data_IF_548316027548
#
_entry.id   IF_548316027548
#
_cell.length_a   1.000
_cell.length_b   1.000
_cell.length_c   1.000
_cell.angle_alpha   90.00
_cell.angle_beta   90.00
_cell.angle_gamma   90.00
#
_symmetry.space_group_name_H-M   'P 1'
#
loop_
_entity.id
_entity.type
_entity.pdbx_description
1 polymer ?
#
# COMPACT_ATOMS: atom_id res chain seq x y z
N UNK A 1 -36.65 -26.95 2.57
CA UNK A 1 -35.49 -26.08 2.09
C UNK A 1 -35.30 -26.51 1.00
N UNK A 2 -35.16 -25.54 0.06
CA UNK A 2 -34.73 -25.86 -1.55
C UNK A 2 -33.41 -25.12 -1.71
N UNK A 3 -32.72 -25.75 -2.18
CA UNK A 3 -31.25 -25.05 -2.05
C UNK A 3 -30.56 -24.68 -3.39
N UNK A 4 -30.71 -23.62 -3.95
CA UNK A 4 -29.66 -23.26 -5.69
C UNK A 4 -28.64 -22.67 -5.78
N UNK A 5 -28.01 -23.25 -6.52
CA UNK A 5 -26.91 -23.21 -6.87
C UNK A 5 -26.77 -22.54 -8.23
N UNK A 6 -26.03 -21.51 -8.36
CA UNK A 6 -25.60 -21.40 -9.96
C UNK A 6 -23.86 -21.09 -9.91
N UNK A 7 -23.44 -21.70 -11.34
CA UNK A 7 -21.90 -21.86 -10.97
C UNK A 7 -21.55 -20.84 -12.62
N UNK A 8 -20.84 -20.07 -12.95
CA UNK A 8 -20.17 -19.38 -13.96
C UNK A 8 -19.45 -19.54 -14.35
N UNK A 9 -18.75 -20.49 -15.12
CA UNK A 9 -17.26 -21.22 -15.81
C UNK A 9 -16.85 -20.70 -17.69
N UNK A 10 -16.00 -20.21 -17.54
CA UNK A 10 -15.25 -19.81 -18.96
C UNK A 10 -14.80 -21.33 -19.17
N UNK A 11 -15.08 -21.60 -20.41
CA UNK A 11 -14.25 -23.13 -21.29
C UNK A 11 -13.74 -22.68 -22.56
N UNK A 12 -12.53 -23.12 -22.67
CA UNK A 12 -12.33 -23.08 -24.20
C UNK A 12 -13.21 -23.97 -25.15
N UNK A 13 -13.18 -23.24 -26.13
CA UNK A 13 -14.38 -23.96 -27.17
C UNK A 13 -14.02 -25.55 -27.47
N UNK A 14 -15.42 -26.07 -27.51
CA UNK A 14 -15.15 -27.78 -27.45
C UNK A 14 -15.40 -27.89 -25.91
N UNK A 15 -15.12 -27.60 -24.87
CA UNK A 15 -14.82 -28.88 -23.78
C UNK A 15 -16.39 -27.92 -22.93
N UNK A 16 -16.33 -29.25 -22.48
CA UNK A 16 -17.97 -29.64 -21.54
C UNK A 16 -17.25 -30.14 -19.72
N UNK A 17 -18.10 -29.30 -19.08
CA UNK A 17 -17.56 -29.77 -17.65
C UNK A 17 -19.07 -29.93 -17.00
N UNK A 18 -18.77 -30.82 -16.13
CA UNK A 18 -20.02 -31.33 -15.25
C UNK A 18 -19.88 -30.32 -13.94
N UNK A 19 -21.03 -29.52 -13.53
CA UNK A 19 -21.12 -28.61 -12.87
C UNK A 19 -20.37 -29.08 -11.50
N UNK A 20 -19.46 -28.35 -10.54
CA UNK A 20 -18.76 -28.26 -9.80
C UNK A 20 -20.17 -28.92 -8.89
N UNK A 21 -19.29 -29.54 -7.31
CA UNK A 21 -20.46 -29.72 -6.10
C UNK A 21 -20.57 -28.62 -5.49
N UNK A 22 -21.60 -27.95 -5.42
CA UNK A 22 -22.67 -26.81 -4.42
C UNK A 22 -21.98 -26.63 -3.17
N UNK A 23 -21.99 -28.13 -2.66
CA UNK A 23 -21.64 -28.16 -1.08
C UNK A 23 -19.75 -28.28 -0.93
N UNK A 24 -19.19 -28.59 -1.70
CA UNK A 24 -18.02 -28.29 -1.80
C UNK A 24 -17.60 -27.07 -2.22
N UNK A 25 -18.08 -26.35 -3.35
CA UNK A 25 -17.36 -24.22 -3.48
C UNK A 25 -18.43 -24.02 -2.25
N UNK A 26 -19.34 -24.23 -1.49
CA UNK A 26 -19.90 -23.33 -0.48
C UNK A 26 -18.89 -23.34 1.02
N UNK A 27 -18.29 -25.23 1.05
CA UNK A 27 -17.20 -25.17 2.12
C UNK A 27 -16.27 -24.86 1.68
N UNK A 28 -15.42 -24.66 0.80
CA UNK A 28 -14.34 -23.87 0.04
C UNK A 28 -14.53 -22.43 0.65
N UNK A 29 -15.61 -22.03 -0.26
CA UNK A 29 -15.66 -20.42 0.64
C UNK A 29 -15.90 -19.90 1.85
N UNK A 30 -16.49 -20.72 2.66
CA UNK A 30 -16.75 -20.61 3.77
C UNK A 30 -15.16 -20.87 4.88
N UNK A 31 -14.72 -21.64 4.16
CA UNK A 31 -12.68 -21.78 4.64
C UNK A 31 -12.37 -20.93 4.58
N UNK A 32 -12.59 -19.97 3.39
CA UNK A 32 -11.47 -18.79 2.83
C UNK A 32 -12.19 -17.58 3.65
N UNK A 33 -13.13 -17.50 3.79
CA UNK A 33 -13.78 -16.54 4.81
C UNK A 33 -12.85 -16.28 6.02
N UNK A 34 -13.01 -17.88 6.41
CA UNK A 34 -12.80 -18.31 7.63
C UNK A 34 -10.95 -18.15 8.54
N UNK A 35 -10.61 -18.00 6.94
CA UNK A 35 -9.20 -18.06 7.11
C UNK A 35 -8.22 -16.65 6.92
N UNK A 36 -9.15 -15.95 6.55
CA UNK A 36 -9.24 -14.44 6.28
C UNK A 36 -9.66 -13.93 7.30
N UNK A 37 -10.96 -14.07 7.99
CA UNK A 37 -11.29 -13.39 9.04
C UNK A 37 -10.16 -14.03 10.51
N UNK A 38 -9.98 -14.88 10.37
CA UNK A 38 -8.68 -15.63 11.55
C UNK A 38 -7.36 -14.95 11.53
N UNK A 39 -7.07 -14.62 10.42
CA UNK A 39 -5.63 -14.05 10.34
C UNK A 39 -5.69 -12.51 10.21
N UNK A 40 -4.44 -11.85 10.82
CA UNK A 40 -3.81 -10.75 10.89
C UNK A 40 -5.09 -9.44 11.68
N UNK A 41 -5.82 -10.53 13.17
CA UNK A 41 -7.08 -9.74 13.42
C UNK A 41 -6.88 -8.20 14.20
N UNK A 42 -7.62 -7.29 13.83
CA UNK A 42 -7.58 -6.05 14.49
C UNK A 42 -8.12 -6.23 15.64
N UNK A 43 -7.56 -5.91 17.07
CA UNK A 43 -8.49 -5.62 17.80
C UNK A 43 -8.36 -4.35 18.28
N UNK A 44 -9.14 -3.48 19.35
CA UNK A 44 -9.02 -2.04 19.75
C UNK A 44 -10.64 -1.42 20.70
N UNK A 45 -10.54 -0.55 20.98
CA UNK A 45 -11.78 -0.19 21.81
C UNK A 45 -12.70 0.29 20.52
N UNK A 46 -12.64 0.33 19.54
CA UNK A 46 -13.34 1.09 18.26
C UNK A 46 -13.59 -0.17 17.59
N UNK A 47 -15.04 -0.54 17.46
CA UNK A 47 -15.64 -1.97 16.51
C UNK A 47 -16.03 -1.23 15.47
N UNK A 48 -16.16 0.30 14.69
CA UNK A 48 -16.35 -0.04 13.61
C UNK A 48 -14.81 -0.06 13.30
N UNK A 49 -13.83 0.54 13.15
CA UNK A 49 -12.35 0.38 13.27
C UNK A 49 -12.50 -1.06 12.67
N UNK A 50 -12.77 -2.22 14.01
CA UNK A 50 -12.28 -3.46 13.82
C UNK A 50 -13.06 -4.15 12.36
N UNK A 51 -14.60 -3.72 12.79
CA UNK A 51 -15.18 -4.43 11.89
C UNK A 51 -15.04 -3.96 9.93
N UNK A 52 -14.71 -2.64 9.94
CA UNK A 52 -14.00 -2.44 8.94
C UNK A 52 -13.16 -2.91 8.27
N UNK A 53 -11.96 -3.10 9.56
CA UNK A 53 -10.45 -3.78 8.71
C UNK A 53 -10.95 -5.57 8.71
N UNK A 54 -12.05 -6.16 9.36
CA UNK A 54 -12.09 -7.22 8.75
C UNK A 54 -12.63 -7.46 7.15
N UNK A 55 -13.59 -6.38 7.16
CA UNK A 55 -14.73 -6.52 5.70
C UNK A 55 -13.11 -6.31 4.66
N UNK A 56 -12.44 -5.06 5.08
CA UNK A 56 -11.24 -4.95 4.05
C UNK A 56 -10.33 -5.76 3.59
N UNK A 57 -9.50 -7.03 5.04
CA UNK A 57 -8.77 -7.99 4.30
C UNK A 57 -9.81 -9.23 3.57
N UNK A 58 -10.85 -9.33 3.75
CA UNK A 58 -12.05 -10.47 2.72
C UNK A 58 -11.87 -9.83 1.21
N UNK A 59 -12.63 -8.58 1.53
CA UNK A 59 -12.25 -7.72 0.35
C UNK A 59 -11.40 -7.96 -0.82
N UNK A 60 -9.93 -7.02 -0.15
CA UNK A 60 -8.74 -7.26 -0.93
C UNK A 60 -8.46 -9.25 -1.32
N UNK A 61 -8.44 -9.72 -0.56
CA UNK A 61 -8.05 -11.39 -0.64
C UNK A 61 -9.26 -12.70 -1.69
N UNK A 62 -10.69 -11.38 -2.11
CA UNK A 62 -11.33 -12.33 -2.30
C UNK A 62 -11.35 -11.98 -4.48
N UNK A 63 -10.53 -11.24 -4.73
CA UNK A 63 -10.38 -10.76 -6.35
C UNK A 63 -9.02 -11.38 -7.04
N UNK A 64 -8.74 -12.38 -6.23
CA UNK A 64 -7.49 -13.65 -6.88
C UNK A 64 -8.24 -14.20 -8.10
N UNK A 65 -7.66 -14.35 -9.28
CA UNK A 65 -8.34 -15.52 -10.21
C UNK A 65 -7.37 -16.07 -10.32
N UNK A 66 -7.81 -17.36 -10.74
CA UNK A 66 -7.01 -18.54 -11.78
C UNK A 66 -6.49 -18.26 -13.29
N UNK A 67 -5.99 -17.57 -13.33
CA UNK A 67 -5.49 -17.56 -15.26
C UNK A 67 -4.57 -17.77 -15.55
N UNK A 68 -5.08 -17.57 -17.28
CA UNK A 68 -3.58 -18.38 -17.91
C UNK A 68 -2.21 -17.56 -17.64
N UNK A 69 -2.31 -16.44 -17.25
CA UNK A 69 -1.11 -16.19 -16.67
C UNK A 69 -0.87 -16.07 -15.22
N UNK A 70 -1.37 -17.16 -14.39
CA UNK A 70 -0.96 -17.77 -13.23
C UNK A 70 -2.27 -16.93 -12.34
N UNK A 71 -1.81 -16.85 -11.13
CA UNK A 71 -2.86 -16.17 -10.11
C UNK A 71 -2.29 -14.81 -10.67
N UNK A 72 -3.66 -14.17 -10.48
CA UNK A 72 -3.43 -12.71 -10.54
C UNK A 72 -4.53 -11.84 -9.73
N UNK A 73 -4.26 -11.16 -8.71
CA UNK A 73 -5.50 -10.06 -8.35
C UNK A 73 -5.70 -9.20 -9.31
N UNK A 74 -6.86 -9.11 -9.77
CA UNK A 74 -7.70 -8.38 -10.45
C UNK A 74 -8.61 -7.03 -9.29
N UNK A 75 -7.53 -6.07 -9.77
CA UNK A 75 -8.20 -4.58 -8.71
C UNK A 75 -10.21 -4.19 -8.56
N UNK A 76 -9.90 -5.28 -9.68
CA UNK A 76 -11.89 -4.68 -10.43
C UNK A 76 -11.83 -3.46 -11.27
N UNK A 77 -12.85 -2.95 -11.78
CA UNK A 77 -13.05 -2.61 -13.28
C UNK A 77 -13.60 -3.16 -14.16
N UNK A 78 -14.41 -2.75 -14.83
CA UNK A 78 -15.50 -3.28 -16.02
C UNK A 78 -14.85 -3.78 -17.06
N UNK A 79 -13.71 -3.54 -17.65
CA UNK A 79 -13.33 -4.07 -18.71
C UNK A 79 -12.89 -5.29 -18.94
N UNK A 80 -11.90 -5.72 -17.99
CA UNK A 80 -11.16 -6.58 -17.99
C UNK A 80 -11.36 -7.48 -17.08
N UNK A 81 -11.45 -9.15 -17.13
CA UNK A 81 -11.49 -10.03 -16.44
C UNK A 81 -10.25 -10.48 -15.37
N UNK A 82 -9.40 -10.03 -15.53
CA UNK A 82 -7.90 -10.71 -15.20
C UNK A 82 -6.76 -9.49 -15.53
N UNK A 83 -6.86 -8.23 -15.15
CA UNK A 83 -5.49 -7.52 -15.24
C UNK A 83 -5.34 -6.86 -14.48
N UNK A 84 -3.82 -6.75 -14.29
CA UNK A 84 -3.17 -5.75 -13.14
C UNK A 84 -2.49 -4.20 -13.46
N UNK A 85 -2.75 -3.66 -12.66
CA UNK A 85 -2.15 -2.26 -12.67
C UNK A 85 -1.06 -2.12 -11.52
N UNK A 86 -0.30 -1.21 -12.29
CA UNK A 86 1.57 -1.18 -11.49
C UNK A 86 1.40 -0.79 -9.64
N UNK A 87 0.31 0.23 -9.85
CA UNK A 87 0.02 1.08 -8.58
C UNK A 87 -0.90 0.09 -7.76
N UNK A 88 -1.82 -0.32 -8.43
CA UNK A 88 -2.88 -1.04 -7.64
C UNK A 88 -2.26 -2.62 -6.72
N UNK A 89 -1.21 -3.05 -7.25
CA UNK A 89 -0.03 -4.11 -6.88
C UNK A 89 0.42 -3.86 -6.03
N UNK A 90 1.63 -2.63 -7.10
CA UNK A 90 2.58 -2.58 -5.92
C UNK A 90 2.57 -1.78 -4.78
N UNK A 91 1.86 -0.74 -5.14
CA UNK A 91 1.53 0.63 -4.06
C UNK A 91 0.66 0.22 -2.88
N UNK A 92 -0.59 -0.39 -3.08
CA UNK A 92 -1.75 -1.13 -3.16
C UNK A 92 -1.57 -2.59 -2.04
N UNK A 93 -1.83 -3.20 -2.71
CA UNK A 93 -1.84 -4.59 -2.28
C UNK A 93 -1.20 -5.55 -2.24
N UNK A 94 -0.53 -5.76 -3.10
CA UNK A 94 0.92 -6.88 -2.49
C UNK A 94 1.31 -6.61 -1.05
N UNK A 95 2.24 -5.64 -0.58
CA UNK A 95 3.11 -5.14 0.95
C UNK A 95 1.65 -5.38 1.76
N UNK A 96 0.50 -5.51 1.14
CA UNK A 96 -0.35 -6.28 2.62
C UNK A 96 -0.27 -7.77 2.86
N UNK A 97 -0.20 -8.25 2.10
CA UNK A 97 -0.59 -9.86 2.01
C UNK A 97 0.63 -10.62 2.69
N UNK A 98 1.68 -10.40 3.11
CA UNK A 98 2.81 -10.99 3.41
C UNK A 98 1.87 -10.83 5.49
N UNK A 99 1.48 -9.57 5.80
CA UNK A 99 1.08 -9.08 6.96
C UNK A 99 -0.30 -10.50 7.41
N UNK A 100 -1.19 -10.95 6.43
CA UNK A 100 -2.04 -11.47 6.10
C UNK A 100 -1.92 -13.36 6.29
N UNK A 101 -0.69 -13.14 5.78
CA UNK A 101 -0.61 -14.72 5.55
C UNK A 101 -1.46 -15.45 4.84
N UNK A 102 -1.80 -15.10 3.73
CA UNK A 102 -2.92 -15.53 2.94
C UNK A 102 -1.70 -15.93 1.79
N UNK A 103 -1.73 -17.44 1.45
CA UNK A 103 -0.66 -17.62 0.52
C UNK A 103 -0.56 -17.19 -1.12
N UNK A 104 -2.41 -17.96 -1.44
CA UNK A 104 -3.05 -17.21 -2.65
C UNK A 104 -2.64 -15.99 -2.79
N UNK A 105 -2.84 -14.84 -2.24
CA UNK A 105 -2.78 -13.91 -2.06
C UNK A 105 -0.95 -12.89 -2.33
N UNK A 106 0.02 -13.87 -1.72
CA UNK A 106 1.26 -13.95 -1.86
C UNK A 106 1.82 -14.28 -2.79
N UNK A 107 1.52 -15.72 -3.67
CA UNK A 107 1.31 -16.21 -4.75
C UNK A 107 1.23 -14.80 -6.08
N UNK A 108 -0.35 -14.55 -5.74
CA UNK A 108 -0.83 -13.25 -6.98
C UNK A 108 0.12 -12.32 -6.71
N UNK A 109 0.82 -11.50 -5.58
CA UNK A 109 1.74 -10.54 -5.39
C UNK A 109 2.99 -10.73 -6.44
N UNK A 110 3.45 -11.85 -6.04
CA UNK A 110 5.10 -12.72 -6.57
C UNK A 110 4.53 -12.86 -8.51
N UNK A 111 3.67 -13.09 -8.92
CA UNK A 111 3.62 -13.45 -10.11
C UNK A 111 3.25 -11.69 -10.57
N UNK A 112 2.29 -11.22 -10.02
CA UNK A 112 2.77 -9.83 -10.90
C UNK A 112 3.59 -8.96 -11.18
N UNK A 113 4.50 -8.81 -9.95
CA UNK A 113 6.15 -8.95 -10.12
C UNK A 113 6.71 -9.36 -11.18
N UNK A 114 6.50 -10.85 -11.57
CA UNK A 114 6.76 -11.76 -12.85
C UNK A 114 6.28 -11.18 -13.98
N UNK A 115 5.20 -10.58 -14.20
CA UNK A 115 4.49 -10.04 -15.28
C UNK A 115 5.28 -8.64 -16.10
N UNK A 116 5.22 -7.92 -14.72
CA UNK A 116 6.00 -6.72 -15.18
C UNK A 116 7.58 -6.96 -14.98
N UNK A 117 8.34 -7.73 -15.00
CA UNK A 117 10.06 -8.53 -15.18
C UNK A 117 10.07 -8.54 -16.60
N UNK A 118 8.85 -9.19 -17.23
CA UNK A 118 8.80 -9.57 -18.66
C UNK A 118 9.48 -8.52 -19.18
N UNK A 119 9.09 -6.73 -19.07
CA UNK A 119 9.17 -5.75 -19.86
C UNK A 119 10.68 -5.08 -19.49
N UNK A 120 11.22 -5.56 -18.98
CA UNK A 120 12.82 -5.28 -18.61
C UNK A 120 13.64 -5.50 -19.91
N UNK A 121 14.24 -4.30 -19.97
CA UNK A 121 15.10 -4.52 -21.37
C UNK A 121 16.38 -3.73 -20.86
N UNK A 122 17.12 -3.44 -22.28
CA UNK A 122 18.68 -3.15 -21.41
C UNK A 122 18.21 -1.63 -22.19
N UNK A 123 18.04 -1.15 -22.84
CA UNK A 123 17.44 0.31 -23.38
C UNK A 123 17.31 1.05 -22.34
N UNK A 124 16.20 0.14 -21.00
CA UNK A 124 15.64 1.34 -20.05
C UNK A 124 14.43 1.99 -20.54
N UNK A 125 13.98 1.17 -21.53
CA UNK A 125 11.84 2.01 -22.09
C UNK A 125 11.51 1.76 -20.84
N UNK A 126 10.32 2.07 -20.63
CA UNK A 126 9.26 2.71 -19.40
C UNK A 126 8.87 0.72 -19.77
N UNK A 127 8.47 0.30 -18.41
CA UNK A 127 7.21 -1.21 -18.13
C UNK A 127 6.02 -0.71 -18.17
N UNK A 128 5.20 -1.35 -19.00
CA UNK A 128 3.96 -0.99 -19.05
C UNK A 128 3.11 -1.05 -18.06
N UNK A 129 2.10 -0.14 -17.48
CA UNK A 129 1.66 0.37 -16.27
C UNK A 129 0.32 -0.57 -16.16
N UNK A 130 -0.05 -1.10 -17.13
CA UNK A 130 -1.21 -2.74 -16.88
C UNK A 130 -0.90 -3.61 -17.77
N UNK A 131 -1.24 -4.85 -17.32
CA UNK A 131 -0.84 -5.96 -17.97
C UNK A 131 -2.22 -6.94 -17.99
N UNK A 132 -2.35 -7.58 -19.42
CA UNK A 132 -4.16 -8.63 -18.80
C UNK A 132 -3.07 -9.96 -18.83
N UNK A 133 -3.95 -11.23 -18.15
CA UNK A 133 -3.67 -12.68 -18.19
C UNK A 133 -2.88 -13.28 -19.62
N UNK A 134 -2.90 -12.60 -20.71
CA UNK A 134 -1.94 -13.50 -21.58
C UNK A 134 -0.55 -12.69 -21.53
N UNK A 135 -0.53 -11.67 -20.67
CA UNK A 135 0.87 -11.06 -20.74
C UNK A 135 0.98 -9.94 -22.07
N UNK A 136 0.22 -9.18 -22.07
CA UNK A 136 -0.04 -8.24 -23.19
C UNK A 136 -0.25 -6.69 -22.44
N UNK A 137 0.48 -6.20 -22.71
CA UNK A 137 -0.02 -4.60 -22.25
C UNK A 137 -1.47 -3.74 -23.15
N UNK A 138 -2.09 -3.46 -21.96
CA UNK A 138 -3.30 -2.59 -22.42
C UNK A 138 -3.70 -1.20 -22.51
N UNK A 139 -2.79 -0.90 -21.69
CA UNK A 139 -2.66 0.40 -21.93
C UNK A 139 -1.41 1.34 -23.08
N UNK A 140 -1.55 1.81 -23.94
CA UNK A 140 -1.19 2.18 -24.66
C UNK A 140 -0.73 3.89 -24.79
N UNK A 141 -1.74 4.58 -24.34
CA UNK A 141 -1.61 5.63 -23.92
C UNK A 141 -1.53 7.12 -22.74
N UNK A 142 -1.12 6.37 -21.78
CA UNK A 142 -0.44 6.86 -20.36
C UNK A 142 0.75 7.54 -20.51
N UNK A 143 1.65 6.60 -21.18
CA UNK A 143 2.99 7.14 -21.28
C UNK A 143 3.42 6.28 -19.78
N UNK A 144 4.52 6.84 -19.52
CA UNK A 144 5.06 6.56 -18.10
C UNK A 144 4.57 7.25 -17.01
N UNK A 145 3.59 6.57 -16.10
CA UNK A 145 3.15 7.09 -14.47
C UNK A 145 3.62 6.92 -13.53
N UNK A 146 5.45 7.00 -13.91
CA UNK A 146 6.00 6.88 -12.39
C UNK A 146 6.52 4.95 -12.18
N UNK A 147 5.82 4.54 -13.46
CA UNK A 147 5.64 2.74 -12.69
C UNK A 147 6.78 1.83 -12.49
N UNK A 148 7.77 2.54 -12.73
CA UNK A 148 9.34 1.80 -12.02
C UNK A 148 9.09 2.23 -10.72
N UNK A 149 8.95 3.44 -10.05
CA UNK A 149 8.93 4.07 -8.69
C UNK A 149 8.44 2.84 -8.26
N UNK A 150 6.48 2.81 -8.67
CA UNK A 150 5.72 2.13 -7.77
C UNK A 150 6.37 0.40 -7.70
N UNK A 151 6.91 -0.25 -8.67
CA UNK A 151 6.99 -1.37 -9.07
C UNK A 151 8.89 -1.50 -7.30
N UNK A 152 9.44 -0.48 -7.74
CA UNK A 152 10.53 -0.86 -6.84
C UNK A 152 9.49 -0.64 -5.63
N UNK A 153 9.32 0.41 -5.10
CA UNK A 153 8.92 0.60 -3.83
C UNK A 153 8.01 -0.93 -3.32
N UNK A 154 7.02 -1.05 -4.12
CA UNK A 154 6.26 -2.11 -3.22
C UNK A 154 6.87 -3.29 -3.76
N UNK A 155 7.97 -3.77 -4.27
CA UNK A 155 8.31 -5.31 -4.74
C UNK A 155 9.52 -5.09 -3.59
N UNK A 156 10.20 -3.85 -3.54
CA UNK A 156 11.05 -3.86 -2.37
C UNK A 156 10.53 -4.35 -0.70
N UNK A 157 9.86 -3.67 -0.66
CA UNK A 157 8.47 -3.65 0.85
C UNK A 157 8.12 -4.95 1.10
N UNK A 158 7.40 -5.79 -0.29
CA UNK A 158 7.19 -6.64 -0.38
C UNK A 158 7.57 -8.03 0.38
N UNK A 159 9.00 -8.07 -0.49
CA UNK A 159 10.07 -9.02 -0.20
C UNK A 159 10.70 -8.89 1.01
N UNK A 160 10.37 -8.03 1.95
CA UNK A 160 11.19 -7.51 3.37
C UNK A 160 9.99 -7.93 3.94
N UNK A 161 8.61 -7.40 4.13
CA UNK A 161 7.61 -8.31 4.84
C UNK A 161 7.44 -9.65 4.55
N UNK A 162 6.93 -10.40 3.44
CA UNK A 162 7.62 -11.91 3.34
C UNK A 162 8.13 -12.43 3.97
N UNK A 163 9.47 -11.91 3.90
CA UNK A 163 10.26 -12.93 5.14
C UNK A 163 11.23 -13.82 4.60
N UNK A 164 11.18 -14.06 2.64
CA UNK A 164 11.43 -15.48 1.87
C UNK A 164 12.66 -14.91 1.53
N UNK A 165 13.84 -15.45 1.77
CA UNK A 165 14.99 -14.75 1.34
C UNK A 165 15.28 -15.55 -0.72
N UNK A 166 14.12 -16.52 -0.82
CA UNK A 166 14.31 -17.24 -2.15
C UNK A 166 13.60 -15.89 -2.94
N UNK A 167 12.48 -15.59 -2.50
CA UNK A 167 11.81 -14.74 -3.14
C UNK A 167 12.33 -13.37 -2.77
N UNK A 168 12.53 -12.96 -2.03
CA UNK A 168 13.82 -11.82 -1.92
C UNK A 168 14.84 -11.67 -3.31
N UNK A 169 15.82 -12.77 -3.33
CA UNK A 169 16.55 -13.17 -4.48
C UNK A 169 16.12 -12.81 -5.90
N UNK A 170 14.76 -13.31 -6.08
CA UNK A 170 14.05 -13.89 -7.57
C UNK A 170 13.71 -12.34 -7.98
N UNK A 171 13.06 -11.34 -7.07
CA UNK A 171 12.81 -10.20 -7.48
C UNK A 171 13.94 -9.00 -7.24
N UNK A 172 14.72 -9.72 -6.89
CA UNK A 172 16.03 -8.34 -6.86
C UNK A 172 15.78 -7.71 -8.41
N UNK A 173 16.60 -8.56 -9.17
CA UNK A 173 17.01 -8.12 -10.95
C UNK A 173 15.62 -6.86 -10.62
N UNK A 174 14.40 -7.30 -10.43
CA UNK A 174 13.07 -5.77 -11.26
C UNK A 174 13.24 -5.06 -10.15
N UNK A 175 13.56 -5.17 -9.11
CA UNK A 175 14.07 -3.66 -7.85
C UNK A 175 15.12 -3.12 -8.30
N UNK A 176 16.21 -3.99 -8.75
CA UNK A 176 17.51 -2.96 -9.09
C UNK A 176 17.51 -2.37 -10.58
N UNK A 177 16.64 -3.33 -11.17
CA UNK A 177 16.09 -2.96 -12.79
C UNK A 177 15.63 -1.25 -12.56
N UNK A 178 14.50 -1.51 -12.18
CA UNK A 178 13.59 -0.02 -11.59
C UNK A 178 14.29 1.18 -10.79
N UNK A 179 14.75 0.72 -10.04
CA UNK A 179 15.54 1.60 -9.19
C UNK A 179 16.70 2.62 -10.28
N UNK A 180 17.28 1.90 -11.57
CA UNK A 180 18.55 2.33 -12.31
C UNK A 180 17.37 2.83 -13.45
N UNK A 181 16.37 2.56 -13.27
CA UNK A 181 15.01 3.14 -14.33
C UNK A 181 15.11 4.75 -14.31
N UNK A 182 14.62 4.71 -12.88
CA UNK A 182 14.32 6.08 -11.95
C UNK A 182 15.73 6.98 -12.10
N UNK A 183 16.73 6.16 -11.82
CA UNK A 183 17.97 7.19 -11.52
C UNK A 183 18.40 7.57 -12.90
N UNK A 184 18.16 6.98 -13.98
CA UNK A 184 18.15 7.76 -15.33
C UNK A 184 17.52 8.70 -15.90
N UNK A 185 16.42 8.58 -15.36
CA UNK A 185 15.33 9.60 -15.66
C UNK A 185 15.13 11.03 -14.75
N UNK A 186 16.26 11.06 -13.57
CA UNK A 186 16.77 12.11 -13.09
C UNK A 186 16.82 13.33 -13.62
N UNK A 187 15.81 14.54 -13.61
CA UNK A 187 16.22 15.74 -14.20
C UNK A 187 17.88 17.01 -13.71
N UNK A 188 18.03 17.64 -14.18
CA UNK A 188 18.94 18.55 -13.79
C UNK A 188 18.75 18.89 -12.17
N UNK A 189 17.79 19.58 -11.48
CA UNK A 189 17.43 19.35 -10.88
C UNK A 189 17.16 18.14 -9.34
N UNK A 190 17.12 16.92 -10.05
CA UNK A 190 17.51 15.81 -9.90
C UNK A 190 16.27 15.13 -8.73
N UNK A 191 15.61 14.98 -9.40
CA UNK A 191 13.55 14.75 -9.61
C UNK A 191 13.48 13.90 -10.68
N UNK A 192 12.70 12.97 -10.41
CA UNK A 192 12.33 11.36 -11.44
C UNK A 192 11.43 12.73 -12.11
N UNK A 193 11.41 12.57 -13.35
CA UNK A 193 10.98 13.06 -14.47
C UNK A 193 9.78 11.77 -15.17
N UNK A 194 8.39 11.80 -15.34
CA UNK A 194 7.98 10.73 -15.93
C UNK A 194 6.39 11.84 -16.78
N UNK A 195 6.34 11.10 -17.53
CA UNK A 195 5.05 11.66 -18.87
C UNK A 195 3.71 12.19 -17.97
N UNK A 196 3.62 11.64 -16.97
CA UNK A 196 2.37 11.14 -15.88
C UNK A 196 2.11 11.02 -14.50
N UNK A 197 1.21 10.77 -14.05
CA UNK A 197 0.71 10.11 -12.73
C UNK A 197 -0.51 8.83 -12.94
N UNK A 198 0.02 8.24 -11.76
CA UNK A 198 -1.14 7.20 -11.64
C UNK A 198 -2.52 7.95 -11.47
N UNK A 199 -3.08 8.80 -11.67
CA UNK A 199 -4.10 9.51 -12.06
C UNK A 199 -4.25 9.52 -13.28
N UNK A 200 -3.56 9.31 -14.49
CA UNK A 200 -3.86 9.15 -15.57
C UNK A 200 -4.49 10.05 -16.31
N UNK A 201 -4.08 11.39 -16.43
CA UNK A 201 -3.76 12.73 -17.13
C UNK A 201 -5.52 13.16 -16.45
N UNK A 202 -6.27 12.25 -15.52
CA UNK A 202 -7.16 13.26 -14.89
C UNK A 202 -6.62 14.84 -14.63
N UNK A 203 -5.88 14.74 -13.92
CA UNK A 203 -4.96 16.09 -13.59
C UNK A 203 -3.79 16.39 -14.10
N UNK A 204 -3.11 17.35 -13.75
CA UNK A 204 -1.81 17.76 -14.59
C UNK A 204 -1.21 16.96 -13.56
N UNK A 205 0.43 16.45 -14.28
CA UNK A 205 1.07 15.91 -13.51
C UNK A 205 2.49 16.74 -13.79
N UNK A 206 3.00 17.75 -14.47
CA UNK A 206 4.08 18.35 -15.12
C UNK A 206 5.12 17.05 -15.37
N UNK A 207 5.90 17.76 -15.78
CA UNK A 207 7.60 16.87 -16.52
C UNK A 207 8.12 15.75 -15.26
N UNK A 208 7.35 15.99 -14.20
CA UNK A 208 8.46 15.71 -12.36
C UNK A 208 7.25 15.98 -11.81
N UNK A 209 6.62 14.98 -11.05
CA UNK A 209 5.76 15.05 -9.72
C UNK A 209 5.93 14.02 -8.35
N UNK A 210 5.81 14.68 -7.37
CA UNK A 210 5.99 14.55 -5.93
C UNK A 210 6.03 13.12 -5.62
N UNK A 211 5.04 12.21 -6.69
CA UNK A 211 5.02 10.98 -6.28
C UNK A 211 5.43 10.17 -6.28
N UNK A 212 5.89 10.16 -7.63
CA UNK A 212 6.76 9.79 -8.73
C UNK A 212 8.59 9.20 -7.57
N UNK A 213 9.10 10.97 -7.22
CA UNK A 213 9.95 11.45 -7.19
C UNK A 213 10.09 10.72 -5.66
N UNK A 214 8.81 10.61 -4.30
CA UNK A 214 9.48 10.61 -3.40
C UNK A 214 8.81 9.00 -2.76
N UNK A 215 7.96 8.42 -3.98
CA UNK A 215 8.35 6.32 -4.22
C UNK A 215 9.71 6.05 -4.24
N UNK A 216 10.56 6.43 -5.67
CA UNK A 216 12.15 6.30 -5.46
C UNK A 216 12.41 6.66 -4.26
N UNK A 217 12.71 7.35 -3.64
CA UNK A 217 13.28 7.61 -1.90
C UNK A 217 12.99 6.56 -1.36
N UNK A 218 11.70 5.45 -1.06
CA UNK A 218 11.28 4.79 -0.06
C UNK A 218 12.10 3.41 -0.49
N UNK A 219 11.90 3.47 -2.25
CA UNK A 219 12.27 2.34 -2.83
C UNK A 219 13.96 2.16 -2.97
N UNK A 220 14.52 3.05 -2.98
CA UNK A 220 15.95 3.10 -2.24
C UNK A 220 16.05 3.07 -0.80
N UNK A 221 15.73 3.51 0.13
CA UNK A 221 15.41 2.80 1.68
C UNK A 221 15.10 1.56 1.70
N UNK A 222 14.35 1.09 0.99
CA UNK A 222 14.05 -0.29 1.09
C UNK A 222 14.73 -1.21 0.42
N UNK A 223 15.18 -1.41 -0.52
CA UNK A 223 16.12 -1.67 -1.40
C UNK A 223 18.05 -1.86 -0.72
N UNK A 224 17.91 -0.47 0.44
CA UNK A 224 19.35 -0.57 0.97
C UNK A 224 19.56 -1.72 1.90
N UNK A 225 18.08 -1.81 2.91
CA UNK A 225 18.02 -2.84 4.35
C UNK A 225 17.93 -4.61 2.74
N UNK A 226 17.10 -4.33 1.52
CA UNK A 226 17.16 -5.51 0.98
C UNK A 226 18.74 -6.30 0.65
N UNK A 227 19.25 -5.76 0.13
CA UNK A 227 20.54 -5.99 -0.63
C UNK A 227 21.29 -6.39 0.88
N UNK A 228 21.48 -5.81 1.92
CA UNK A 228 22.23 -6.37 3.03
C UNK A 228 21.57 -7.90 3.32
N UNK A 229 20.53 -8.15 3.62
CA UNK A 229 19.83 -9.14 3.42
C UNK A 229 19.98 -10.27 2.47
N UNK A 230 20.59 -9.91 1.47
CA UNK A 230 21.06 -10.68 0.30
C UNK A 230 22.53 -11.08 0.36
N UNK A 231 23.02 -10.13 1.15
CA UNK A 231 24.65 -10.37 1.23
C UNK A 231 25.10 -9.55 -0.11
N UNK A 232 24.42 -8.73 -0.19
CA UNK A 232 25.24 -7.75 -1.52
C UNK A 232 26.46 -7.09 -1.16
N UNK A 233 27.63 -6.31 -2.09
CA UNK A 233 28.33 -5.74 -1.18
C UNK A 233 27.87 -4.54 -0.88
N UNK A 234 28.46 -4.49 0.74
CA UNK A 234 28.14 -3.23 1.43
C UNK A 234 28.12 -1.76 0.97
N UNK A 235 28.84 -1.83 -0.18
CA UNK A 235 29.20 -0.22 -1.14
C UNK A 235 27.77 -0.24 -1.78
N UNK A 236 26.61 -0.99 -2.39
CA UNK A 236 25.60 -0.83 -2.96
C UNK A 236 24.46 -0.22 -1.82
N UNK A 237 24.34 -1.13 -0.24
CA UNK A 237 23.37 -0.32 0.30
C UNK A 237 23.95 0.73 0.95
N UNK A 238 24.82 1.02 0.89
CA UNK A 238 25.70 2.82 1.14
C UNK A 238 25.62 3.24 0.34
N UNK A 239 25.29 2.97 -1.31
CA UNK A 239 25.03 3.75 -2.50
C UNK A 239 23.82 4.14 -2.29
N UNK A 240 22.60 3.33 -2.11
CA UNK A 240 21.17 3.70 -2.12
C UNK A 240 20.98 4.35 -1.20
N UNK A 241 21.82 4.45 0.14
CA UNK A 241 21.50 5.37 1.65
C UNK A 241 21.49 6.87 0.44
N UNK A 242 22.74 6.26 0.40
CA UNK A 242 23.69 8.35 -0.08
C UNK A 242 22.40 8.72 -1.22
N UNK A 243 22.02 7.92 -2.19
CA UNK A 243 21.46 8.51 -3.10
C UNK A 243 20.22 9.14 -2.54
N UNK A 244 18.86 8.24 -1.57
CA UNK A 244 18.27 8.34 -1.08
C UNK A 244 18.39 10.01 -0.32
N UNK A 245 19.13 10.04 0.40
CA UNK A 245 19.90 11.39 1.20
C UNK A 245 20.09 12.45 -0.01
N UNK A 246 20.71 12.16 -1.38
CA UNK A 246 20.50 13.22 -1.85
C UNK A 246 19.37 13.54 -2.56
N UNK A 247 18.38 12.82 -2.74
CA UNK A 247 16.95 13.22 -3.76
C UNK A 247 16.14 13.47 -2.74
N UNK A 248 15.79 13.19 -1.28
CA UNK A 248 15.62 13.63 0.05
C UNK A 248 15.57 15.21 -0.35
N UNK A 249 16.93 15.58 -0.51
CA UNK A 249 17.32 17.25 -0.58
C UNK A 249 16.58 17.62 -1.66
N UNK A 250 16.67 16.95 -2.61
CA UNK A 250 16.12 17.54 -4.16
C UNK A 250 14.09 17.99 -3.94
N UNK A 251 14.04 16.47 -3.57
CA UNK A 251 12.50 16.76 -3.55
C UNK A 251 12.29 17.73 -2.39
N UNK A 252 12.85 18.36 -1.89
CA UNK A 252 12.94 19.70 -0.65
C UNK A 252 12.88 20.43 -1.56
N UNK A 253 14.07 20.92 -2.24
CA UNK A 253 14.46 22.00 -3.02
C UNK A 253 13.31 22.01 -4.01
N UNK A 254 12.63 20.90 -4.57
CA UNK A 254 11.88 21.02 -6.20
C UNK A 254 10.54 21.18 -5.60
N UNK A 255 9.81 20.80 -4.72
CA UNK A 255 8.60 20.59 -4.62
C UNK A 255 8.12 21.23 -3.06
N UNK A 256 8.88 21.77 -2.01
CA UNK A 256 8.86 22.94 -1.15
C UNK A 256 8.36 23.91 -1.56
N UNK A 257 6.51 23.86 -0.99
CA UNK A 257 5.88 25.63 -1.29
C UNK A 257 5.26 26.31 -0.51
N UNK A 258 4.40 27.26 -0.24
CA UNK A 258 3.61 27.59 -0.03
C UNK A 258 2.16 27.67 -1.34
N UNK A 259 1.47 26.82 -0.56
CA UNK A 259 0.92 26.76 -1.50
C UNK A 259 -1.46 26.90 -1.03
N UNK A 260 -1.74 27.93 -1.52
CA UNK A 260 -2.80 28.37 -0.57
C UNK A 260 -3.12 28.22 0.75
N UNK A 261 -1.92 29.31 1.36
CA UNK A 261 -1.31 29.42 2.55
C UNK A 261 -0.65 28.29 3.24
N UNK A 262 -0.80 27.22 2.85
CA UNK A 262 0.12 26.06 3.26
C UNK A 262 1.61 25.97 3.49
N UNK A 263 2.27 25.72 4.00
CA UNK A 263 3.81 25.41 4.11
C UNK A 263 4.01 24.02 3.62
N UNK A 264 3.65 23.72 2.37
CA UNK A 264 3.69 22.20 2.23
C UNK A 264 4.54 21.68 1.04
N UNK A 265 3.81 21.23 0.19
CA UNK A 265 4.37 20.97 -1.08
C UNK A 265 4.23 21.12 -2.07
N UNK A 266 4.13 21.52 -3.44
CA UNK A 266 3.37 21.81 -5.40
C UNK A 266 3.94 20.09 -5.11
N UNK A 267 2.52 19.53 -6.37
CA UNK A 267 2.80 18.31 -6.79
C UNK A 267 3.67 18.20 -7.97
N UNK A 268 3.66 19.31 -8.71
CA UNK A 268 4.61 19.56 -9.66
C UNK A 268 5.32 20.94 -9.55
N UNK A 269 6.36 21.60 -10.83
CA UNK A 269 6.81 22.86 -10.41
C UNK A 269 5.54 23.76 -11.37
N UNK A 270 5.55 24.57 -10.91
CA UNK A 270 3.87 25.51 -11.43
C UNK A 270 2.78 25.08 -10.67
N UNK A 271 2.54 24.21 -10.62
CA UNK A 271 1.34 23.60 -10.09
C UNK A 271 1.46 24.59 -8.37
N UNK A 272 0.07 25.58 -8.44
CA UNK A 272 -0.23 26.50 -7.15
C UNK A 272 -1.88 26.42 -5.99
N UNK A 273 -2.18 24.99 -6.75
CA UNK A 273 -3.28 24.60 -6.25
C UNK A 273 -2.88 23.20 -5.09
N UNK A 274 -4.04 22.84 -3.95
CA UNK A 274 -3.57 22.09 -3.46
C UNK A 274 -4.11 20.89 -3.93
N UNK A 275 -3.26 19.60 -3.85
CA UNK A 275 -3.05 17.84 -4.38
C UNK A 275 -3.33 17.30 -3.19
N UNK A 276 -4.14 16.28 -3.34
CA UNK A 276 -4.40 15.47 -2.06
C UNK A 276 -2.89 14.80 -1.91
N UNK A 277 -2.40 14.02 -3.06
CA UNK A 277 -0.44 13.62 -3.43
C UNK A 277 0.15 14.03 -2.34
N UNK A 278 0.32 15.42 -2.13
CA UNK A 278 1.44 16.09 -0.78
C UNK A 278 0.97 15.41 0.63
N UNK A 279 0.05 14.09 0.46
CA UNK A 279 0.49 13.54 1.61
C UNK A 279 1.44 12.11 1.35
N UNK A 280 2.21 12.07 0.23
CA UNK A 280 3.15 10.88 -0.09
C UNK A 280 4.22 11.19 0.71
N UNK A 281 4.97 12.15 0.30
CA UNK A 281 6.33 12.19 1.97
C UNK A 281 5.88 12.05 3.21
N UNK A 282 4.94 12.21 3.92
CA UNK A 282 4.35 11.96 5.29
C UNK A 282 4.71 10.30 4.78
N UNK A 283 3.98 9.63 4.29
CA UNK A 283 4.49 8.20 3.96
C UNK A 283 5.40 7.65 3.96
N UNK A 284 6.11 8.14 3.33
CA UNK A 284 7.74 8.04 3.18
C UNK A 284 8.69 7.99 4.25
N UNK A 285 8.07 8.93 5.18
CA UNK A 285 8.76 9.36 6.55
C UNK A 285 9.73 10.69 5.93
N UNK A 286 9.06 11.28 5.10
CA UNK A 286 10.01 12.78 5.12
C UNK A 286 9.29 13.77 5.58
N UNK A 287 9.50 14.22 7.22
CA UNK A 287 8.65 15.22 7.83
C UNK A 287 9.24 16.79 7.76
N UNK A 288 9.71 16.95 6.77
CA UNK A 288 9.98 17.98 6.56
C UNK A 288 9.18 19.33 6.74
N UNK A 289 8.25 19.33 5.97
CA UNK A 289 6.61 20.33 5.94
C UNK A 289 5.51 19.62 6.71
N UNK A 290 5.51 18.73 7.42
CA UNK A 290 4.75 17.49 7.81
C UNK A 290 3.36 18.60 8.61
N UNK A 291 3.62 19.77 9.51
CA UNK A 291 2.42 20.71 10.13
C UNK A 291 1.89 21.47 8.43
N UNK A 292 2.50 21.61 7.94
CA UNK A 292 1.66 22.47 7.03
C UNK A 292 0.96 21.61 6.40
N UNK A 293 1.41 20.28 5.67
CA UNK A 293 1.22 19.02 4.87
C UNK A 293 -0.03 18.92 5.99
N UNK A 294 0.04 18.11 6.95
CA UNK A 294 -0.70 17.89 7.56
C UNK A 294 -2.48 18.63 8.20
N UNK A 295 -2.02 20.17 7.82
CA UNK A 295 -2.93 21.12 8.17
C UNK A 295 -3.71 21.42 6.63
N UNK A 296 -2.77 21.49 5.38
CA UNK A 296 -3.41 21.11 4.42
C UNK A 296 -4.60 20.41 3.97
N UNK A 297 -3.34 19.00 4.24
CA UNK A 297 -5.26 17.42 3.80
C UNK A 297 -6.50 18.07 4.76
N UNK A 298 -5.95 18.16 6.00
CA UNK A 298 -7.41 18.40 7.00
C UNK A 298 -7.82 20.09 6.67
N UNK A 299 -7.79 20.54 5.58
CA UNK A 299 -8.46 21.99 5.51
C UNK A 299 -9.85 21.61 4.88
N UNK A 300 -10.64 22.56 5.09
CA UNK A 300 -11.94 22.58 4.43
C UNK A 300 -11.74 22.56 2.73
N UNK A 301 -10.09 22.98 1.91
CA UNK A 301 -10.09 22.69 0.79
C UNK A 301 -10.06 21.62 0.40
N UNK A 302 -9.65 20.65 1.29
CA UNK A 302 -9.15 19.53 0.67
C UNK A 302 -10.31 18.27 1.24
N UNK A 303 -10.59 18.15 2.87
CA UNK A 303 -11.41 17.57 3.41
C UNK A 303 -12.67 17.81 3.78
N UNK A 304 -13.26 17.56 2.85
CA UNK A 304 -15.09 17.64 3.13
C UNK A 304 -15.84 16.97 3.59
N UNK A 305 -17.21 17.02 3.92
CA UNK A 305 -18.23 15.91 4.77
C UNK A 305 -18.32 14.97 3.74
N UNK A 306 -17.81 14.83 2.21
CA UNK A 306 -18.04 13.73 1.31
C UNK A 306 -16.67 12.64 1.11
N UNK A 307 -15.31 13.56 1.88
CA UNK A 307 -13.95 12.59 1.85
C UNK A 307 -12.92 13.94 1.20
N UNK A 308 -11.84 13.10 1.06
CA UNK A 308 -10.95 14.16 0.76
C UNK A 308 -10.63 14.24 -0.67
N UNK A 309 -11.15 15.41 -1.59
CA UNK A 309 -10.73 15.41 -2.53
C UNK A 309 -9.53 15.39 -2.85
N UNK A 310 -9.71 15.55 -4.61
CA UNK A 310 -8.28 14.88 -5.49
C UNK A 310 -6.94 16.40 -5.53
N UNK A 311 -8.00 17.65 -5.62
CA UNK A 311 -7.58 18.95 -6.05
C UNK A 311 -8.45 20.19 -5.18
N UNK A 312 -8.32 21.07 -5.23
CA UNK A 312 -9.06 21.90 -4.83
C UNK A 312 -9.23 22.62 -5.99
N UNK A 313 -10.78 22.62 -5.73
CA UNK A 313 -11.74 22.95 -6.59
C UNK A 313 -12.36 22.45 -7.62
N UNK A 314 -12.41 21.14 -7.39
CA UNK A 314 -12.71 19.89 -8.21
C UNK A 314 -14.32 19.19 -7.49
N UNK A 315 -14.60 18.82 -7.70
CA UNK A 315 -15.29 17.83 -7.15
C UNK A 315 -15.20 16.33 -7.21
N UNK A 316 -14.14 15.96 -7.33
CA UNK A 316 -13.48 14.30 -7.59
C UNK A 316 -13.11 13.49 -6.33
N UNK A 317 -13.76 13.07 -5.89
CA UNK A 317 -13.02 12.23 -4.67
C UNK A 317 -12.71 11.08 -4.80
N UNK A 318 -11.42 10.41 -4.51
CA UNK A 318 -11.03 9.05 -4.61
C UNK A 318 -10.05 9.14 -3.42
N UNK A 319 -10.68 7.86 -3.19
CA UNK A 319 -10.31 6.89 -1.87
C UNK A 319 -9.00 6.64 -1.77
N UNK A 320 -8.12 6.33 -2.64
CA UNK A 320 -6.70 5.85 -2.43
C UNK A 320 -6.08 6.75 -2.06
N UNK A 321 -6.05 8.50 -2.27
CA UNK A 321 -5.16 9.52 -1.53
C UNK A 321 -5.45 9.90 -0.44
N UNK A 322 -7.00 9.54 -0.17
CA UNK A 322 -7.62 9.57 1.28
C UNK A 322 -6.75 8.79 2.03
N UNK A 323 -6.38 7.37 2.16
CA UNK A 323 -6.34 6.43 2.31
C UNK A 323 -4.86 6.55 3.08
N UNK A 324 -3.73 7.17 1.80
CA UNK A 324 -2.17 7.37 1.67
C UNK A 324 -2.37 8.66 2.68
N UNK A 325 -2.78 9.81 2.95
CA UNK A 325 -3.47 10.66 3.91
C UNK A 325 -3.59 10.14 5.09
N UNK A 326 -4.48 9.48 5.63
CA UNK A 326 -4.54 8.97 6.75
C UNK A 326 -3.29 8.40 7.17
N UNK A 327 -2.63 7.27 6.24
CA UNK A 327 -1.79 6.36 6.70
C UNK A 327 -0.44 7.44 6.92
N UNK A 328 -0.30 8.17 6.78
CA UNK A 328 0.66 9.57 6.44
C UNK A 328 0.63 10.37 7.68
N UNK A 329 -0.48 10.76 8.14
CA UNK A 329 -0.76 11.73 9.21
C UNK A 329 -0.89 11.12 10.19
N UNK A 330 -0.64 9.37 10.61
CA UNK A 330 -0.56 8.56 11.62
C UNK A 330 0.92 8.46 11.38
N UNK A 331 1.97 8.19 10.29
CA UNK A 331 2.84 8.43 10.48
C UNK A 331 3.50 9.56 10.86
N UNK A 332 3.34 10.95 10.60
CA UNK A 332 3.91 12.16 10.88
C UNK A 332 3.45 12.11 12.48
N UNK A 333 2.73 11.33 13.34
CA UNK A 333 2.73 11.32 15.08
C UNK A 333 0.86 12.49 15.57
N UNK A 334 0.04 12.49 14.34
CA UNK A 334 -1.06 13.12 14.48
C UNK A 334 -1.80 12.16 14.91
N UNK A 335 -1.80 11.24 15.25
CA UNK A 335 -2.63 10.16 16.01
C UNK A 335 -4.10 10.47 16.38
N UNK A 336 -3.98 11.36 17.05
CA UNK A 336 -6.16 11.72 17.16
C UNK A 336 -6.52 12.36 15.86
N UNK A 337 -5.96 13.43 15.16
CA UNK A 337 -6.18 13.54 13.58
C UNK A 337 -6.93 12.48 13.12
N UNK A 338 -5.67 11.83 12.91
CA UNK A 338 -5.66 10.49 11.81
C UNK A 338 -7.07 9.51 12.60
N UNK A 339 -6.97 9.32 13.65
CA UNK A 339 -7.93 8.30 14.40
C UNK A 339 -9.51 8.82 13.67
N UNK A 340 -9.31 9.84 13.96
CA UNK A 340 -11.08 10.59 13.78
C UNK A 340 -11.25 11.04 12.64
N UNK A 341 -10.41 11.20 11.67
CA UNK A 341 -10.76 10.87 10.41
C UNK A 341 -10.80 9.78 9.76
N UNK A 342 -10.00 8.84 10.47
CA UNK A 342 -10.21 6.95 9.91
C UNK A 342 -11.41 6.64 10.50
N UNK A 343 -12.03 7.06 11.42
CA UNK A 343 -13.05 6.70 11.98
C UNK A 343 -14.35 7.06 10.98
N UNK A 344 -14.42 8.28 11.14
CA UNK A 344 -15.63 9.27 9.96
C UNK A 344 -15.43 8.39 8.82
N UNK A 345 -14.25 8.15 8.01
CA UNK A 345 -14.22 7.62 6.94
C UNK A 345 -14.84 6.56 6.64
N UNK A 346 -14.26 5.23 7.90
CA UNK A 346 -15.08 4.27 8.06
C UNK A 346 -16.56 4.10 8.20
N UNK A 347 -17.27 4.71 8.63
CA UNK A 347 -18.37 4.75 8.77
C UNK A 347 -18.97 5.17 7.68
N UNK A 348 -18.65 6.48 7.31
CA UNK A 348 -19.64 7.02 6.20
C UNK A 348 -18.76 6.07 4.18
N UNK A 349 -18.16 5.83 4.25
CA UNK A 349 -17.40 4.72 2.98
C UNK A 349 -18.10 3.82 3.08
N UNK A 350 -17.23 2.92 4.84
CA UNK A 350 -16.99 1.25 4.44
C UNK A 350 -18.30 0.62 5.01
N UNK A 351 -18.91 1.21 6.11
CA UNK A 351 -20.23 0.61 6.68
C UNK A 351 -21.60 1.30 6.34
N UNK A 352 -21.22 2.40 5.51
CA UNK A 352 -22.45 3.52 5.12
C UNK A 352 -23.23 3.20 3.92
N UNK A 353 -23.26 3.82 3.00
CA UNK A 353 -24.31 4.23 1.55
C UNK A 353 -22.91 2.94 0.64
N UNK A 354 -21.88 2.95 0.46
CA UNK A 354 -20.63 1.97 -0.26
C UNK A 354 -20.21 0.91 0.79
N UNK A 355 -20.95 0.02 1.16
CA UNK A 355 -21.13 -1.06 2.17
C UNK A 355 -20.41 -2.50 1.16
N UNK A 356 -19.45 -2.93 1.53
CA UNK A 356 -18.57 -2.76 2.61
C UNK A 356 -16.98 -2.28 2.23
N UNK A 357 -16.91 -1.27 1.08
CA UNK A 357 -15.80 -1.44 0.18
C UNK A 357 -15.01 0.19 -0.33
N UNK A 358 -13.87 0.31 -0.19
CA UNK A 358 -13.55 1.15 -0.85
C UNK A 358 -14.00 1.70 -2.44
N UNK A 359 -14.22 3.31 -2.63
CA UNK A 359 -14.23 3.58 -4.13
C UNK A 359 -13.46 3.83 -5.13
N UNK A 360 -13.01 3.72 -6.44
CA UNK A 360 -12.09 4.45 -6.78
C UNK A 360 -12.38 5.85 -6.72
N UNK A 361 -13.19 6.46 -7.64
CA UNK A 361 -13.70 7.46 -7.73
C UNK A 361 -15.16 8.32 -7.33
N UNK A 362 -15.66 9.20 -6.55
CA UNK A 362 -17.03 9.44 -6.75
C UNK A 362 -17.03 10.93 -6.56
N UNK A 363 -17.76 11.66 -7.89
CA UNK A 363 -19.02 10.87 -8.24
C UNK A 363 -18.61 10.41 -9.76
N UNK A 364 -17.40 10.38 -10.44
CA UNK A 364 -16.98 9.87 -11.37
C UNK A 364 -16.79 8.22 -11.33
N UNK A 365 -16.66 7.94 -12.50
CA UNK A 365 -16.24 6.12 -12.34
C UNK A 365 -17.38 5.25 -11.99
N UNK A 366 -18.74 5.57 -12.03
CA UNK A 366 -20.03 4.94 -11.67
C UNK A 366 -19.68 4.14 -10.06
N UNK A 367 -18.90 4.76 -9.35
CA UNK A 367 -18.31 4.28 -7.96
C UNK A 367 -17.85 2.48 -7.56
N UNK A 368 -17.21 2.42 -8.37
CA UNK A 368 -16.24 1.29 -8.84
C UNK A 368 -15.85 0.92 -7.38
N UNK A 369 -15.93 -0.32 -7.09
CA UNK A 369 -15.30 -1.29 -5.96
C UNK A 369 -14.01 -1.30 -5.97
N UNK A 370 -12.64 -1.04 -5.76
CA UNK A 370 -11.53 -1.78 -5.93
C UNK A 370 -10.88 -2.45 -4.90
N UNK A 371 -10.54 -3.56 -5.01
CA UNK A 371 -9.91 -4.63 -4.21
C UNK A 371 -8.88 -4.06 -3.42
N UNK A 372 -8.00 -3.46 -4.33
CA UNK A 372 -6.60 -3.24 -4.22
C UNK A 372 -6.66 -1.96 -2.77
N UNK A 373 -7.79 -0.89 -3.04
CA UNK A 373 -8.00 0.16 -1.84
C UNK A 373 -8.19 -0.23 -0.54
N UNK A 374 -9.15 -1.59 -0.57
CA UNK A 374 -9.19 -2.46 0.75
C UNK A 374 -7.64 -3.19 1.43
N UNK A 375 -6.98 -2.99 0.82
CA UNK A 375 -5.86 -3.61 1.12
C UNK A 375 -4.70 -2.49 1.69
N UNK A 376 -4.98 -1.24 0.96
CA UNK A 376 -4.43 0.08 1.26
C UNK A 376 -4.93 0.67 2.54
N UNK A 377 -6.16 0.31 3.10
CA UNK A 377 -7.16 0.55 3.93
C UNK A 377 -6.43 -0.22 5.51
N UNK A 378 -6.05 -1.24 5.20
CA UNK A 378 -5.72 -2.61 5.91
C UNK A 378 -4.33 -1.79 6.53
N UNK A 379 -3.66 -1.23 5.47
CA UNK A 379 -2.14 -0.46 5.94
C UNK A 379 -2.12 0.81 6.73
N UNK A 380 -2.93 1.11 6.27
CA UNK A 380 -3.55 2.32 7.57
C UNK A 380 -3.24 1.56 8.91
N UNK A 381 -3.96 1.16 9.21
CA UNK A 381 -3.53 0.30 10.58
C UNK A 381 -2.40 -0.49 10.72
N UNK A 382 -1.88 -0.87 9.77
CA UNK A 382 -0.52 -1.80 9.81
C UNK A 382 0.67 -0.61 10.00
N UNK A 383 1.02 0.07 9.21
CA UNK A 383 1.83 0.86 8.45
C UNK A 383 1.92 2.12 9.22
N UNK A 384 0.46 2.47 9.30
CA UNK A 384 0.00 3.92 10.15
C UNK A 384 -0.19 3.92 11.57
N UNK A 385 -1.20 3.29 12.08
CA UNK A 385 -1.74 3.49 13.51
C UNK A 385 -0.18 2.64 14.38
N UNK A 386 -0.52 1.03 14.01
CA UNK A 386 1.12 0.47 14.38
C UNK A 386 2.74 0.84 14.22
N UNK A 387 2.23 1.90 13.12
CA UNK A 387 3.73 2.27 12.35
C UNK A 387 4.24 1.27 12.41
N UNK A 388 4.70 -0.01 11.61
CA UNK A 388 4.97 -1.29 11.18
C UNK A 388 6.06 -0.44 9.93
N UNK A 389 7.71 -0.77 9.72
CA UNK A 389 8.14 -0.51 8.66
C UNK A 389 9.22 -1.33 8.33
N UNK A 390 9.37 -2.34 7.60
CA UNK A 390 10.47 -3.25 7.09
C UNK A 390 11.53 -2.90 7.38
N UNK A 391 12.67 -3.13 8.09
CA UNK A 391 13.98 -2.70 8.27
C UNK A 391 15.38 -4.22 7.54
N UNK A 392 14.39 -5.06 7.43
CA UNK A 392 14.99 -6.82 7.09
C UNK A 392 14.50 -7.62 6.95
N UNK A 393 14.92 -9.15 6.63
CA UNK A 393 13.84 -10.19 6.24
C UNK A 393 12.98 -10.74 7.63
N UNK A 394 13.75 -10.33 8.79
CA UNK A 394 12.91 -10.47 10.44
C UNK A 394 13.45 -9.63 11.36
N UNK A 395 13.02 -8.26 10.47
CA UNK A 395 13.28 -7.47 11.64
C UNK A 395 12.27 -6.12 11.01
N UNK A 396 11.47 -5.18 11.84
CA UNK A 396 10.96 -4.44 11.79
C UNK A 396 10.79 -3.50 12.35
N UNK A 397 10.97 -1.69 12.70
CA UNK A 397 10.25 -0.51 13.15
C UNK A 397 9.00 -0.56 13.31
N UNK A 398 9.04 -0.91 15.03
CA UNK A 398 7.42 -0.30 15.05
C UNK A 398 7.37 0.83 15.74
N UNK A 399 6.57 1.83 15.57
CA UNK A 399 6.25 3.13 16.27
C UNK A 399 4.62 3.57 16.32
N UNK A 400 4.55 2.96 17.58
CA UNK A 400 2.96 3.00 17.57
C UNK A 400 2.18 4.20 17.83
N UNK A 401 1.44 4.55 17.28
CA UNK A 401 0.06 5.76 17.29
C UNK A 401 -1.04 5.57 18.29
N UNK A 402 -0.62 4.75 19.19
CA UNK A 402 -1.59 4.39 20.29
C UNK A 402 -3.13 5.90 20.71
N UNK A 403 -4.26 6.00 20.04
CA UNK A 403 -4.76 7.08 20.41
C UNK A 403 -5.31 7.17 21.92
N UNK A 404 -4.87 8.98 22.33
CA UNK A 404 -4.86 8.75 24.17
C UNK A 404 -6.48 8.77 24.76
N UNK A 405 -7.78 8.13 24.46
CA UNK A 405 -8.90 7.76 24.70
C UNK A 405 -8.56 6.06 24.81
N UNK A 406 -7.37 5.15 23.81
CA UNK A 406 -7.67 3.90 24.13
C UNK A 406 -6.34 3.37 25.38
N UNK A 407 -6.90 2.11 25.68
CA UNK A 407 -6.10 1.55 26.61
C UNK A 407 -5.04 0.43 26.07
N UNK A 408 -5.61 0.27 24.46
CA UNK A 408 -4.50 -0.83 24.35
C UNK A 408 -5.22 -0.84 22.77
N UNK A 409 -4.15 -1.55 21.82
CA UNK A 409 -5.12 -1.84 20.41
C UNK A 409 -3.74 -3.16 20.09
N UNK A 410 -4.32 -4.15 19.57
CA UNK A 410 -3.86 -5.88 18.95
C UNK A 410 -3.82 -5.91 17.52
N UNK A 411 -2.92 -6.22 17.10
CA UNK A 411 -2.69 -7.39 15.92
C UNK A 411 -3.02 -8.61 16.02
N UNK A 412 -3.28 -9.37 15.66
CA UNK A 412 -3.32 -11.09 16.07
C UNK A 412 -3.20 -11.69 14.86
N UNK A 413 -2.26 -12.85 15.01
CA UNK A 413 -1.94 -13.69 14.14
C UNK A 413 -1.09 -12.91 12.65
N UNK A 414 -0.34 -12.19 12.99
CA UNK A 414 0.61 -11.40 11.99
C UNK A 414 1.66 -12.71 11.30
N UNK A 415 1.67 -12.49 9.95
CA UNK A 415 2.47 -13.90 9.55
C UNK A 415 3.80 -13.10 8.69
N UNK A 416 3.32 -11.40 8.67
CA UNK A 416 4.63 -11.28 7.94
C UNK A 416 6.28 -11.36 8.86
N UNK A 417 7.49 -10.66 7.79
CA UNK A 417 8.62 -11.31 8.46
C UNK A 417 8.99 -12.64 9.31
N UNK A 418 8.34 -13.88 9.11
CA UNK A 418 8.48 -14.94 9.91
C UNK A 418 7.56 -15.70 9.14
N UNK A 419 7.73 -17.11 9.07
CA UNK A 419 7.29 -18.12 8.82
C UNK A 419 6.33 -18.42 10.15
N UNK A 420 6.30 -18.34 11.37
CA UNK A 420 5.60 -18.28 12.70
C UNK A 420 4.29 -17.14 12.97
N UNK A 421 3.23 -17.17 13.31
CA UNK A 421 2.30 -15.94 13.18
C UNK A 421 2.88 -15.57 14.62
N UNK A 422 2.57 -14.31 15.17
CA UNK A 422 2.92 -13.42 16.13
C UNK A 422 1.81 -12.81 16.02
N UNK A 423 1.46 -12.07 17.43
CA UNK A 423 0.86 -10.91 17.81
C UNK A 423 1.65 -9.98 18.55
N UNK A 424 0.88 -8.69 18.07
CA UNK A 424 1.24 -7.30 18.64
C UNK A 424 0.42 -6.49 19.47
N UNK A 425 0.97 -6.64 20.66
CA UNK A 425 -0.07 -5.57 21.51
C UNK A 425 0.68 -4.67 22.18
N UNK A 426 -0.16 -3.57 21.93
CA UNK A 426 0.27 -1.86 22.47
C UNK A 426 -0.69 -1.89 23.63
N UNK A 427 -0.31 -1.82 24.57
CA UNK A 427 -1.21 -1.20 26.26
C UNK A 427 -0.47 0.33 26.54
N UNK A 428 -1.73 0.92 27.44
CA UNK A 428 -1.18 2.00 27.94
C UNK A 428 -1.04 1.43 29.61
N UNK A 429 0.34 2.60 29.69
CA UNK A 429 1.19 2.03 30.64
C UNK A 429 1.28 3.60 32.02
N UNK A 430 0.86 4.09 32.36
CA UNK A 430 1.03 5.47 32.82
C UNK A 430 0.99 6.71 32.10
N UNK A 431 1.98 7.05 31.77
CA UNK A 431 1.92 7.99 30.89
C UNK A 431 3.00 7.58 29.37
N UNK A 432 3.29 6.27 29.25
CA UNK A 432 3.76 5.09 28.45
C UNK A 432 2.81 4.60 27.86
N UNK A 433 3.32 3.33 27.10
CA UNK A 433 2.87 2.28 26.76
C UNK A 433 3.75 1.11 26.36
N UNK A 434 3.48 -0.19 26.98
CA UNK A 434 4.15 -1.38 26.84
C UNK A 434 3.70 -2.18 25.30
N UNK A 435 4.81 -2.72 24.80
CA UNK A 435 4.67 -3.59 23.44
C UNK A 435 5.19 -4.67 24.12
N UNK A 436 3.90 -5.78 23.52
CA UNK A 436 4.09 -7.04 23.83
C UNK A 436 4.02 -7.93 22.80
N UNK A 437 5.13 -9.12 21.94
CA UNK A 437 5.02 -9.73 20.92
C UNK A 437 5.09 -11.13 21.72
N UNK A 438 3.96 -11.54 21.42
CA UNK A 438 3.30 -12.72 21.70
C UNK A 438 3.49 -13.78 20.70
N UNK A 439 3.64 -15.05 21.05
CA UNK A 439 4.08 -16.07 19.99
C UNK A 439 3.22 -17.36 20.95
N UNK A 440 2.26 -18.10 20.01
CA UNK A 440 1.44 -19.12 20.68
C UNK A 440 0.49 -18.76 21.76
N UNK A 441 0.15 -17.19 21.99
CA UNK A 441 -0.15 -16.55 23.67
C UNK A 441 0.81 -16.11 24.86
N UNK A 442 1.85 -16.20 24.51
CA UNK A 442 3.27 -16.70 25.58
C UNK A 442 3.64 -14.98 24.82
N UNK A 443 4.37 -14.31 26.33
CA UNK A 443 4.97 -13.01 26.15
C UNK A 443 6.20 -13.22 25.46
N UNK A 444 6.74 -13.04 24.21
CA UNK A 444 8.11 -13.75 23.98
C UNK A 444 9.20 -12.37 23.69
N UNK A 445 8.79 -11.04 23.83
CA UNK A 445 9.73 -10.18 23.62
C UNK A 445 8.54 -8.80 24.22
N UNK A 446 8.83 -8.18 25.32
CA UNK A 446 8.61 -7.03 25.72
C UNK A 446 9.53 -6.07 25.63
N UNK A 447 8.80 -4.59 25.25
CA UNK A 447 9.37 -3.33 25.43
C UNK A 447 8.49 -2.43 26.23
N UNK A 448 9.40 -1.09 26.18
CA UNK A 448 8.67 -0.12 27.24
C UNK A 448 8.81 1.35 26.64
N UNK A 449 7.97 1.86 26.45
CA UNK A 449 8.59 3.11 25.19
C UNK A 449 7.14 4.01 25.68
N UNK A 450 7.24 5.61 24.79
CA UNK A 450 5.87 6.34 24.59
C UNK A 450 5.72 6.15 23.41
N UNK A 451 4.37 6.74 23.40
CA UNK A 451 3.56 6.63 21.51
C UNK A 451 4.27 7.80 20.76
N UNK A 452 4.44 7.36 19.90
CA UNK A 452 5.00 7.96 18.56
C UNK A 452 6.22 7.44 18.76
N UNK A 453 6.96 6.58 19.53
CA UNK A 453 8.65 6.45 19.93
C UNK A 453 8.69 5.23 19.03
N UNK A 454 10.21 5.50 17.61
CA UNK A 454 10.22 3.94 17.60
C UNK A 454 11.01 2.89 18.12
N UNK A 455 10.60 2.07 18.28
CA UNK A 455 11.14 0.44 18.71
C UNK A 455 11.45 -0.65 17.73
N UNK A 456 13.51 -0.94 17.89
CA UNK A 456 12.99 -2.01 16.85
C UNK A 456 13.00 -3.40 17.33
N UNK A 457 12.61 -4.17 16.38
CA UNK A 457 11.71 -5.58 16.79
C UNK A 457 12.42 -6.86 15.82
N UNK A 458 13.58 -7.52 16.20
CA UNK A 458 13.87 -8.92 15.59
C UNK A 458 13.42 -9.94 15.67
N UNK A 459 12.49 -10.52 14.90
CA UNK A 459 12.43 -12.13 15.16
C UNK A 459 13.11 -13.31 15.16
N UNK A 460 13.73 -12.99 14.88
CA UNK A 460 15.22 -14.13 14.78
C UNK A 460 16.55 -13.46 15.47
#
# INVERSE_FOLDING_TARGET
SITFGASIQAYKRGQTELLPNIDAEFSSRDNFIKQVWNNLDFCSPDTTLNTAFAFAKIRASESIYRTSGGLMHGPGGEAYYAAIWANDQAEYVNPFFPFLGYETGNEAAINSYRHFARFMNPEYNPIPSSIIAEGKDIWNGAGDRGDAAMIAYGAARFALELGDINVANELWPLIEWCLMYCKRKLNDEGVVISDTDEMENRFPAGDANLNTSTLYYDALLSASYLSEELGKPVSLSNGYRKEAKILRKNIARYFEANIEGYETYRYYKGNDLLRSWICVPLVAGIFDRKEGTVNALLSPHLWTENGLLSQTGTSTYWDRPALYALRGIYAAGEREKATRYLQRYSAQRLLGNHVPYPIEAWPEGNQRHLSAESGLYCRIIIEGMFGIRPTGLHTFVLTPQLPDEWDFMELKNVYAFDTKPFDIRVIRNGNGIKILIKREGKIWKSYSSTVGKSVQVRLK
#
